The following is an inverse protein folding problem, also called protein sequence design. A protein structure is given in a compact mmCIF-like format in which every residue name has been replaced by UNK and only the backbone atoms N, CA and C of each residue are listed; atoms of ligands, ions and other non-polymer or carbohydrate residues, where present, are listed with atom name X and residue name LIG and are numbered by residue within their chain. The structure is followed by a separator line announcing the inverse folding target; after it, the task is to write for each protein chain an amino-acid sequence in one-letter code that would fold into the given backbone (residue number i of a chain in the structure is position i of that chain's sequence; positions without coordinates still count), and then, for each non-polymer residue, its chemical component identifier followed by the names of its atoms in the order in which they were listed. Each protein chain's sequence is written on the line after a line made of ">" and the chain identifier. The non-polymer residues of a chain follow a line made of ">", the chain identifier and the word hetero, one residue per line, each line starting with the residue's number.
data_IF_321983376418
#
_entry.id   IF_321983376418
#
_cell.length_a   1.000
_cell.length_b   1.000
_cell.length_c   1.000
_cell.angle_alpha   90.00
_cell.angle_beta   90.00
_cell.angle_gamma   90.00
#
_symmetry.space_group_name_H-M   'P 1'
#
loop_
_entity.id
_entity.type
_entity.pdbx_description
1 polymer ?
#
# COMPACT_ATOMS: atom_id res chain seq x y z
N UNK A 1 -16.98 1.52 -1.11
CA UNK A 1 -15.91 2.43 -0.77
C UNK A 1 -15.43 1.50 0.36
N UNK A 2 -13.87 1.45 0.60
CA UNK A 2 -13.18 1.32 2.04
C UNK A 2 -13.93 0.88 2.75
N UNK A 3 -14.49 2.12 3.78
CA UNK A 3 -15.58 1.95 4.34
C UNK A 3 -17.04 1.23 4.62
N UNK A 4 -17.54 1.12 3.20
CA UNK A 4 -18.32 -0.23 2.98
C UNK A 4 -18.06 -1.28 3.44
N UNK A 5 -16.81 -1.72 2.89
CA UNK A 5 -16.39 -3.45 2.67
C UNK A 5 -16.33 -3.46 4.05
N UNK A 6 -15.45 -2.51 4.86
CA UNK A 6 -15.44 -2.72 6.30
C UNK A 6 -16.62 -3.60 7.08
N UNK A 7 -18.28 -2.83 6.46
CA UNK A 7 -19.29 -3.16 7.03
C UNK A 7 -19.69 -2.34 8.41
N UNK A 8 -20.53 -3.24 9.18
CA UNK A 8 -21.18 -2.48 10.59
C UNK A 8 -20.25 -3.18 11.87
N UNK A 9 -18.98 -4.21 11.04
CA UNK A 9 -19.09 -4.90 12.36
C UNK A 9 -17.32 -4.43 13.49
N UNK A 10 -17.66 -4.66 14.73
CA UNK A 10 -17.06 -3.87 15.20
C UNK A 10 -15.37 -4.52 15.61
N UNK A 11 -15.21 -5.46 14.40
CA UNK A 11 -14.03 -6.50 14.20
C UNK A 11 -14.04 -6.78 13.21
N UNK A 12 -12.83 -7.18 12.15
CA UNK A 12 -12.49 -7.34 11.37
C UNK A 12 -11.50 -8.89 11.30
N UNK A 13 -12.30 -9.80 10.58
CA UNK A 13 -11.01 -10.75 10.10
C UNK A 13 -10.07 -10.85 9.23
N UNK A 14 -9.34 -11.92 8.97
CA UNK A 14 -8.10 -11.99 7.83
C UNK A 14 -8.75 -11.32 6.30
N UNK A 15 -10.16 -11.56 6.12
CA UNK A 15 -10.75 -12.13 4.73
C UNK A 15 -11.38 -10.55 4.55
N UNK A 16 -12.07 -10.01 5.80
CA UNK A 16 -12.82 -8.29 5.50
C UNK A 16 -11.66 -7.37 5.59
N UNK A 17 -10.46 -7.75 6.54
CA UNK A 17 -9.35 -6.69 6.47
C UNK A 17 -9.14 -6.61 5.19
N UNK A 18 -8.62 -7.85 4.53
CA UNK A 18 -7.99 -7.99 2.61
C UNK A 18 -8.93 -7.07 1.71
N UNK A 19 -10.16 -7.60 2.13
CA UNK A 19 -11.27 -6.64 1.12
C UNK A 19 -11.60 -5.52 1.51
N UNK A 20 -11.73 -4.81 2.65
CA UNK A 20 -11.42 -3.21 2.86
C UNK A 20 -10.49 -2.51 1.79
N UNK A 21 -9.17 -3.06 2.28
CA UNK A 21 -8.21 -2.69 1.69
C UNK A 21 -8.04 -2.44 0.03
N UNK A 22 -8.31 -3.48 -0.62
CA UNK A 22 -8.20 -3.94 -2.15
C UNK A 22 -9.68 -2.71 -2.58
N UNK A 23 -10.67 -2.99 -1.60
CA UNK A 23 -11.58 -1.90 -1.91
C UNK A 23 -11.53 -0.59 -1.96
N UNK A 24 -10.15 0.03 -0.52
CA UNK A 24 -9.32 1.18 -0.96
C UNK A 24 -8.78 1.51 -1.81
N UNK A 25 -8.10 0.00 -2.71
CA UNK A 25 -6.86 0.41 -3.86
C UNK A 25 -7.70 0.89 -4.99
N UNK A 26 -8.82 -0.07 -4.97
CA UNK A 26 -9.71 0.33 -6.06
C UNK A 26 -10.19 1.60 -6.56
N UNK A 27 -10.83 2.29 -5.05
CA UNK A 27 -10.72 3.53 -5.28
C UNK A 27 -10.15 4.74 -5.22
N UNK A 28 -8.48 4.26 -5.22
CA UNK A 28 -7.47 5.39 -5.61
C UNK A 28 -7.30 4.98 -7.22
N UNK A 29 -7.66 3.54 -7.45
CA UNK A 29 -7.01 4.21 -8.87
C UNK A 29 -8.40 4.07 -9.85
N UNK A 30 -9.21 4.28 -9.79
CA UNK A 30 -10.37 4.71 -10.08
C UNK A 30 -10.57 6.69 -10.01
N UNK A 31 -9.85 7.01 -9.29
CA UNK A 31 -9.62 8.37 -8.85
C UNK A 31 -8.47 9.08 -9.93
N UNK A 32 -7.29 8.34 -9.87
CA UNK A 32 -5.87 8.46 -10.33
C UNK A 32 -5.69 7.95 -12.22
N UNK A 33 -5.11 8.51 -13.13
CA UNK A 33 -4.88 7.88 -14.33
C UNK A 33 -2.95 6.85 -13.70
N UNK A 34 -2.31 7.00 -12.63
CA UNK A 34 -1.50 6.75 -11.95
C UNK A 34 -1.10 5.50 -12.28
N UNK A 35 -0.16 4.88 -12.90
CA UNK A 35 0.11 2.78 -13.02
C UNK A 35 1.13 2.42 -12.05
N UNK A 36 1.25 1.37 -11.93
CA UNK A 36 2.35 0.65 -11.26
C UNK A 36 3.86 0.93 -12.18
N UNK A 37 4.67 1.80 -11.79
CA UNK A 37 5.70 2.15 -12.35
C UNK A 37 6.00 3.48 -12.79
N UNK A 38 4.75 4.46 -12.36
CA UNK A 38 4.53 5.65 -12.71
C UNK A 38 5.18 6.66 -11.95
N UNK A 39 6.15 6.01 -10.60
CA UNK A 39 6.76 6.43 -9.10
C UNK A 39 5.51 7.58 -8.43
N UNK A 40 4.77 6.79 -7.95
CA UNK A 40 3.80 7.40 -6.89
C UNK A 40 3.31 6.75 -5.80
N UNK A 41 2.41 6.49 -4.91
CA UNK A 41 1.98 5.94 -4.25
C UNK A 41 1.24 4.62 -4.40
N UNK A 42 1.13 4.67 -5.82
CA UNK A 42 0.73 3.32 -6.14
C UNK A 42 1.47 2.28 -6.34
N UNK A 43 2.73 2.80 -6.42
CA UNK A 43 3.93 1.64 -6.40
C UNK A 43 4.31 0.87 -4.81
N UNK A 44 3.79 1.73 -3.75
CA UNK A 44 3.87 0.38 -2.89
C UNK A 44 2.24 0.35 -2.02
N UNK A 45 1.16 0.78 -2.59
CA UNK A 45 0.07 0.43 -2.07
C UNK A 45 -0.70 -0.63 -3.36
N UNK A 46 -0.44 -0.90 -4.23
CA UNK A 46 -0.47 -2.19 -4.73
C UNK A 46 0.31 -3.44 -4.17
N UNK A 47 1.57 -3.43 -4.05
CA UNK A 47 2.16 -4.91 -3.78
C UNK A 47 1.85 -4.66 -1.78
N UNK A 48 1.50 -3.73 -1.45
CA UNK A 48 1.16 -3.46 0.27
C UNK A 48 -0.36 -4.61 0.28
N UNK A 49 -1.60 -4.35 -0.79
CA UNK A 49 -2.47 -4.62 -0.73
C UNK A 49 -2.64 -6.12 -1.31
N UNK A 50 -1.86 -6.51 -2.37
CA UNK A 50 -1.74 -7.78 -2.59
C UNK A 50 -0.60 -8.69 -1.68
N UNK A 51 -0.21 -8.28 -0.92
CA UNK A 51 0.65 -8.98 0.07
C UNK A 51 -0.60 -9.14 1.40
N UNK A 52 -1.81 -8.21 1.93
CA UNK A 52 -2.41 -8.56 2.61
C UNK A 52 -3.22 -9.90 1.63
N UNK A 53 -3.70 -9.92 0.53
CA UNK A 53 -4.79 -10.45 -0.01
C UNK A 53 -4.07 -11.88 0.03
N UNK A 54 -2.96 -11.98 -0.15
CA UNK A 54 -2.15 -13.63 -0.08
C UNK A 54 -1.98 -14.03 0.97
N UNK A 55 -2.01 -13.20 2.25
CA UNK A 55 -1.81 -13.46 3.43
C UNK A 55 -2.74 -14.16 4.35
N UNK A 56 -4.62 -13.54 3.47
CA UNK A 56 -5.25 -13.79 4.09
C UNK A 56 -5.88 -15.08 3.40
N UNK A 57 -5.39 -15.52 1.93
CA UNK A 57 -5.40 -17.24 1.15
C UNK A 57 -4.54 -18.08 2.22
N UNK A 58 -3.69 -17.66 2.97
CA UNK A 58 -2.77 -18.65 3.46
C UNK A 58 -3.13 -18.99 4.83
N UNK A 59 -4.22 -17.62 4.88
CA UNK A 59 -4.60 -18.17 6.73
C UNK A 59 -3.80 -17.67 7.59
N UNK A 60 -2.88 -16.55 7.62
CA UNK A 60 -2.73 -16.01 8.03
C UNK A 60 -2.56 -15.32 9.44
N UNK A 61 -2.33 -15.22 10.55
CA UNK A 61 -2.85 -13.94 11.71
C UNK A 61 -2.93 -12.62 11.43
N UNK A 62 -3.47 -11.50 11.27
CA UNK A 62 -3.46 -10.55 11.12
C UNK A 62 -2.30 -9.44 11.33
N UNK A 63 -1.31 -9.96 12.48
CA UNK A 63 -0.67 -9.84 12.70
C UNK A 63 0.46 -9.61 11.72
N UNK A 64 1.06 -10.92 11.31
CA UNK A 64 1.94 -11.28 10.56
C UNK A 64 1.27 -10.62 8.42
N UNK A 65 0.07 -10.72 8.31
CA UNK A 65 -0.39 -10.06 7.12
C UNK A 65 0.26 -8.50 7.09
N UNK A 66 -0.23 -7.76 8.18
CA UNK A 66 -0.32 -6.81 8.31
C UNK A 66 1.31 -6.37 8.08
N UNK A 67 2.19 -7.42 8.98
CA UNK A 67 3.71 -7.34 8.45
C UNK A 67 4.32 -7.30 7.36
N UNK A 68 4.42 -8.46 6.66
CA UNK A 68 4.09 -8.86 5.03
C UNK A 68 3.46 -7.66 4.15
N UNK A 69 2.04 -7.00 4.50
CA UNK A 69 2.12 -5.76 3.47
C UNK A 69 3.16 -4.57 3.54
N UNK A 70 3.18 -4.34 5.10
CA UNK A 70 4.57 -3.37 5.44
C UNK A 70 5.39 -3.71 5.10
N UNK A 71 6.22 -4.55 5.03
CA UNK A 71 7.36 -4.96 3.88
C UNK A 71 7.06 -4.75 2.46
N UNK A 72 6.00 -5.24 2.16
CA UNK A 72 5.65 -5.00 0.64
C UNK A 72 5.35 -3.62 0.12
N UNK A 73 5.07 -2.95 0.79
CA UNK A 73 4.53 -1.19 0.87
C UNK A 73 6.30 -0.55 1.09
N UNK A 74 7.23 -1.05 1.53
CA UNK A 74 8.31 -0.14 1.85
C UNK A 74 9.51 -0.40 0.33
N UNK A 75 8.92 -1.99 0.34
CA UNK A 75 9.70 -2.67 -0.78
C UNK A 75 9.40 -1.60 -1.95
N UNK A 76 7.87 -1.54 -2.24
CA UNK A 76 7.50 -0.69 -3.45
C UNK A 76 8.02 1.07 -3.39
N UNK A 77 7.93 1.57 -2.23
CA UNK A 77 8.67 2.72 -1.96
C UNK A 77 9.85 3.17 -2.59
N UNK A 78 10.65 2.09 -2.03
CA UNK A 78 12.37 1.87 -1.90
C UNK A 78 12.51 1.54 -3.60
N UNK A 79 11.75 0.44 -4.47
CA UNK A 79 11.99 0.69 -6.08
C UNK A 79 11.30 1.87 -6.27
N UNK A 80 11.14 2.81 -5.99
CA UNK A 80 10.87 4.09 -6.64
C UNK A 80 11.75 4.68 -7.03
N UNK A 81 12.95 4.54 -6.21
CA UNK A 81 14.06 5.51 -6.52
C UNK A 81 14.59 5.13 -8.34
N UNK A 82 14.67 4.44 -8.32
CA UNK A 82 15.20 3.85 -9.38
C UNK A 82 14.20 4.27 -10.94
N UNK A 83 13.02 4.75 -10.84
CA UNK A 83 12.36 4.79 -11.97
C UNK A 83 12.05 6.59 -11.71
N UNK A 84 11.98 6.91 -13.64
CA UNK A 84 11.42 8.04 -13.73
C UNK A 84 9.85 8.11 -13.35
N UNK A 85 9.85 9.41 -13.16
CA UNK A 85 8.55 9.64 -12.92
C UNK A 85 7.57 10.35 -14.28
N UNK A 86 6.63 9.69 -13.93
CA UNK A 86 5.63 9.73 -15.37
C UNK A 86 4.35 10.35 -14.94
N UNK A 87 4.29 10.47 -13.26
CA UNK A 87 2.73 10.88 -13.05
C UNK A 87 3.37 12.00 -11.40
N UNK A 88 2.22 12.91 -11.86
CA UNK A 88 2.04 14.01 -10.81
C UNK A 88 2.97 15.05 -10.82
N UNK A 89 3.84 15.67 -9.95
CA UNK A 89 4.51 17.18 -9.51
C UNK A 89 5.80 16.46 -10.71
N UNK A 90 6.17 15.30 -10.50
CA UNK A 90 7.72 14.95 -10.12
C UNK A 90 7.95 14.17 -12.09
N UNK A 91 7.05 14.27 -12.33
CA UNK A 91 7.32 14.01 -14.09
C UNK A 91 8.05 15.47 -14.66
N UNK A 92 7.82 16.28 -13.95
CA UNK A 92 8.01 17.86 -15.02
C UNK A 92 9.38 17.56 -14.65
N UNK A 93 10.49 16.97 -14.07
CA UNK A 93 12.01 16.98 -14.00
C UNK A 93 12.48 15.90 -14.60
N UNK A 94 11.38 15.20 -15.04
CA UNK A 94 11.94 13.58 -15.96
C UNK A 94 13.41 12.86 -15.06
N UNK A 95 14.29 12.66 -16.13
CA UNK A 95 15.36 11.86 -15.58
C UNK A 95 16.21 12.38 -14.37
N UNK A 96 15.95 13.65 -13.75
CA UNK A 96 16.13 14.10 -12.65
C UNK A 96 15.64 13.65 -11.29
N UNK A 97 14.35 13.22 -12.33
CA UNK A 97 13.54 12.66 -10.60
C UNK A 97 13.97 10.65 -10.31
N UNK A 98 15.08 10.05 -10.85
CA UNK A 98 15.52 9.14 -10.49
C UNK A 98 16.60 9.28 -9.29
N UNK A 99 16.85 8.13 -8.51
CA UNK A 99 18.15 8.39 -7.69
C UNK A 99 17.59 8.79 -6.30
N UNK A 100 16.22 8.93 -6.00
CA UNK A 100 15.04 9.71 -4.96
C UNK A 100 13.88 9.16 -5.05
N UNK A 101 13.21 8.51 -3.93
CA UNK A 101 11.91 8.02 -3.47
C UNK A 101 11.09 8.69 -3.36
N UNK A 102 10.03 8.39 -3.95
CA UNK A 102 8.31 9.25 -4.10
C UNK A 102 8.32 9.22 -2.92
N UNK A 103 7.76 10.73 -2.11
CA UNK A 103 7.09 11.11 -0.96
C UNK A 103 5.94 10.43 -0.66
N UNK A 104 4.89 9.79 -1.89
CA UNK A 104 3.52 9.30 -1.84
C UNK A 104 3.69 8.36 -1.46
N UNK A 105 4.48 7.51 -2.41
CA UNK A 105 5.26 6.23 -1.77
C UNK A 105 5.61 5.40 -0.41
N UNK A 106 6.89 6.60 0.02
CA UNK A 106 7.15 6.61 0.88
C UNK A 106 6.51 6.40 2.36
N UNK A 107 4.94 7.56 2.16
CA UNK A 107 4.68 7.68 3.10
C UNK A 107 3.73 6.70 3.08
N UNK A 108 2.88 5.92 2.06
CA UNK A 108 2.14 4.65 2.39
C UNK A 108 3.16 3.55 3.17
N UNK A 109 4.28 3.42 2.97
CA UNK A 109 5.06 2.80 3.63
C UNK A 109 5.17 3.01 4.95
N UNK A 110 5.13 4.19 5.51
CA UNK A 110 5.20 4.50 7.04
C UNK A 110 3.58 4.16 7.44
N UNK A 111 2.90 4.39 6.78
CA UNK A 111 1.28 4.48 7.09
C UNK A 111 1.03 2.93 7.80
N UNK A 112 2.04 1.57 6.33
CA UNK A 112 1.55 0.20 6.98
C UNK A 112 2.48 -0.15 8.05
N UNK A 113 3.96 0.17 7.84
CA UNK A 113 4.60 0.28 8.99
C UNK A 113 4.19 0.45 10.01
N UNK A 114 2.91 1.40 10.23
CA UNK A 114 2.19 1.75 11.71
C UNK A 114 1.45 0.75 11.73
N UNK A 115 0.54 0.58 10.89
CA UNK A 115 -0.74 -0.62 11.16
C UNK A 115 0.43 -1.57 12.07
N UNK A 116 1.41 -2.69 11.34
CA UNK A 116 2.61 -3.78 11.62
C UNK A 116 2.96 -3.26 13.11
N UNK A 117 3.29 -2.32 13.14
CA UNK A 117 2.94 -1.85 14.71
C UNK A 117 2.11 -1.67 15.75
N UNK A 118 1.29 -0.90 15.53
CA UNK A 118 0.16 -1.12 16.43
C UNK A 118 0.00 -2.46 17.01
N UNK A 119 -0.31 -3.45 16.43
CA UNK A 119 -0.43 -4.53 16.73
C UNK A 119 0.12 -5.38 17.35
N UNK A 120 1.68 -4.95 17.46
CA UNK A 120 2.75 -5.05 18.10
C UNK A 120 2.59 -4.86 19.45
N UNK A 121 2.19 -3.79 19.96
CA UNK A 121 1.14 -3.01 20.98
C UNK A 121 0.60 -3.66 22.07
N UNK A 122 -0.21 -4.35 21.33
CA UNK A 122 -1.59 -4.51 21.99
C UNK A 122 -0.89 -6.17 22.42
N UNK A 123 -0.42 -7.32 22.10
CA UNK A 123 0.15 -8.06 22.18
C UNK A 123 1.42 -8.38 23.47
#
# INVERSE_FOLDING_TARGET
>A
AMSDAAGASEALDVDGLAAMFEAGLEGVLRQTKAKPGDKTMVDALTPAVQALRQAADEGAAVAEMLKRAAEAAHAGAAATADMQARFGRAKNIKEQSIGHQDPGATSVAFLFRGFSKGLETDA
#
